data_IF_885860752121
#
_entry.id   IF_885860752121
#
_cell.length_a   1.000
_cell.length_b   1.000
_cell.length_c   1.000
_cell.angle_alpha   90.00
_cell.angle_beta   90.00
_cell.angle_gamma   90.00
#
_symmetry.space_group_name_H-M   'P 1'
#
loop_
_entity.id
_entity.type
_entity.pdbx_description
1 polymer ?
#
# COMPACT_ATOMS: atom_id res chain seq x y z
N UNK A 1 13.07 35.33 18.09
CA UNK A 1 13.48 34.64 16.75
C UNK A 1 12.24 33.02 17.09
N UNK A 2 11.47 33.54 15.72
CA UNK A 2 10.26 32.80 15.32
C UNK A 2 11.37 31.70 14.58
N UNK A 3 10.70 30.32 15.04
CA UNK A 3 11.34 29.27 13.90
C UNK A 3 9.88 28.68 13.02
N UNK A 4 10.17 29.16 11.88
CA UNK A 4 9.17 28.30 11.11
C UNK A 4 9.47 26.81 10.75
N UNK A 5 8.21 26.07 11.14
CA UNK A 5 7.81 24.97 10.78
C UNK A 5 8.18 24.43 8.85
N UNK A 6 8.75 23.75 8.30
CA UNK A 6 9.02 24.12 6.84
C UNK A 6 7.88 22.43 7.20
N UNK A 7 6.73 21.94 6.56
CA UNK A 7 6.07 21.38 6.46
C UNK A 7 6.78 21.02 4.96
N UNK A 8 7.34 19.83 4.42
CA UNK A 8 7.54 19.19 2.75
C UNK A 8 6.51 18.98 2.52
N UNK A 9 5.80 19.75 1.64
CA UNK A 9 4.15 19.21 0.85
C UNK A 9 4.94 18.68 -0.16
N UNK A 10 4.79 17.35 0.03
CA UNK A 10 4.55 16.35 -0.80
C UNK A 10 3.59 16.34 -2.22
N UNK A 11 4.52 17.06 -3.05
CA UNK A 11 3.66 17.50 -4.47
C UNK A 11 3.14 16.42 -5.00
N UNK A 12 1.84 16.20 -4.88
CA UNK A 12 1.08 15.50 -5.60
C UNK A 12 1.43 15.91 -7.09
N UNK A 13 1.63 14.70 -7.94
CA UNK A 13 1.84 15.33 -9.47
C UNK A 13 0.34 15.16 -9.95
N UNK A 14 -0.04 15.82 -10.11
CA UNK A 14 -1.33 16.36 -10.83
C UNK A 14 -0.41 15.45 -12.37
N UNK A 15 -1.34 14.50 -12.87
CA UNK A 15 -1.08 14.38 -14.04
C UNK A 15 -1.84 15.25 -15.02
N UNK A 16 -1.44 16.09 -15.06
CA UNK A 16 -1.98 16.86 -16.45
C UNK A 16 -2.16 15.78 -17.59
N UNK A 17 -3.64 16.15 -17.85
CA UNK A 17 -4.25 15.21 -18.94
C UNK A 17 -3.49 16.10 -20.36
N UNK A 18 -2.28 15.39 -20.82
CA UNK A 18 -1.72 16.49 -22.27
C UNK A 18 -2.80 16.35 -23.37
N UNK A 19 -3.97 17.66 -23.29
CA UNK A 19 -4.43 17.78 -24.46
C UNK A 19 -3.65 17.61 -25.77
N UNK A 20 -3.58 16.48 -26.59
CA UNK A 20 -2.75 16.93 -27.74
C UNK A 20 -3.86 17.33 -28.65
N UNK A 21 -3.66 18.24 -29.24
CA UNK A 21 -4.81 18.88 -30.04
C UNK A 21 -3.49 18.76 -31.32
N UNK A 22 -3.42 17.76 -31.95
CA UNK A 22 -2.73 17.63 -33.76
C UNK A 22 -3.75 18.42 -34.72
N UNK A 23 -3.43 19.80 -35.55
CA UNK A 23 -3.59 20.25 -36.06
C UNK A 23 -2.68 19.72 -37.23
N UNK A 24 -3.25 18.75 -38.13
CA UNK A 24 -2.78 18.04 -39.24
C UNK A 24 -3.42 17.85 -40.05
N UNK A 25 -4.21 18.15 -41.02
CA UNK A 25 -4.93 17.66 -42.66
C UNK A 25 -6.33 17.49 -42.36
N UNK A 26 -6.95 18.70 -43.03
CA UNK A 26 -8.03 18.57 -43.65
C UNK A 26 -9.62 17.48 -42.97
N UNK A 27 -9.24 16.49 -42.15
CA UNK A 27 -10.32 15.86 -41.13
C UNK A 27 -10.55 16.84 -39.99
N UNK A 28 -11.44 17.48 -39.71
CA UNK A 28 -11.84 18.08 -38.85
C UNK A 28 -12.36 17.45 -36.96
N UNK A 29 -11.43 16.31 -37.44
CA UNK A 29 -11.81 14.96 -36.73
C UNK A 29 -11.49 15.19 -35.45
N UNK A 30 -12.07 15.75 -34.14
CA UNK A 30 -11.55 15.64 -32.80
C UNK A 30 -11.45 14.50 -32.12
N UNK A 31 -9.85 14.38 -31.55
CA UNK A 31 -9.81 13.08 -30.93
C UNK A 31 -9.73 13.52 -29.29
N UNK A 32 -10.28 12.21 -28.71
CA UNK A 32 -10.43 12.19 -27.40
C UNK A 32 -9.99 10.66 -26.86
N UNK A 33 -8.89 10.32 -26.21
CA UNK A 33 -8.90 9.30 -25.16
C UNK A 33 -7.96 9.65 -24.29
N UNK A 34 -8.84 9.19 -23.01
CA UNK A 34 -8.25 9.74 -21.70
C UNK A 34 -9.14 8.84 -20.49
N UNK A 35 -8.25 8.54 -19.58
CA UNK A 35 -9.15 7.87 -18.72
C UNK A 35 -9.37 8.28 -17.22
N UNK A 36 -10.29 8.23 -15.84
CA UNK A 36 -10.09 8.49 -14.75
C UNK A 36 -11.08 8.29 -13.48
N UNK A 37 -10.47 7.90 -12.86
CA UNK A 37 -10.52 6.92 -11.82
C UNK A 37 -11.81 7.40 -10.80
N UNK A 38 -12.43 6.50 -10.49
CA UNK A 38 -14.34 6.92 -10.21
C UNK A 38 -14.25 7.47 -8.55
N UNK A 39 -13.45 7.03 -7.93
CA UNK A 39 -13.22 6.84 -6.11
C UNK A 39 -11.96 8.74 -6.31
N UNK A 40 -11.81 9.55 -7.00
CA UNK A 40 -10.78 10.38 -6.81
C UNK A 40 -9.29 9.58 -6.37
N UNK A 41 -9.67 8.39 -7.05
CA UNK A 41 -8.39 7.94 -6.32
C UNK A 41 -7.46 7.31 -8.14
N UNK A 42 -6.98 8.72 -8.40
CA UNK A 42 -5.89 8.59 -9.80
C UNK A 42 -4.42 8.15 -9.21
N UNK A 43 -4.38 7.37 -7.96
CA UNK A 43 -3.63 7.35 -7.80
C UNK A 43 -3.39 4.92 -7.96
N UNK A 44 -4.83 4.54 -7.81
CA UNK A 44 -5.14 3.33 -8.20
C UNK A 44 -4.74 2.49 -7.44
N UNK A 45 -4.75 2.94 -5.29
CA UNK A 45 -4.67 2.32 -4.78
C UNK A 45 -5.52 1.66 -4.14
N UNK A 46 -5.41 0.15 -3.81
CA UNK A 46 -6.52 -0.55 -3.39
C UNK A 46 -5.96 -1.78 -2.10
N UNK A 47 -6.93 -2.23 -1.26
CA UNK A 47 -6.73 -2.56 0.15
C UNK A 47 -6.93 -4.01 -0.23
N UNK A 48 -5.76 -4.57 0.94
CA UNK A 48 -5.53 -5.69 0.68
C UNK A 48 -7.40 -6.64 0.35
N UNK A 49 -8.31 -6.62 1.18
CA UNK A 49 -9.56 -6.68 1.08
C UNK A 49 -10.86 -6.39 0.63
N UNK A 50 -10.38 -5.63 -0.87
CA UNK A 50 -11.41 -4.61 -1.71
C UNK A 50 -10.92 -5.40 -2.71
N UNK A 51 -12.43 -6.35 -3.69
CA UNK A 51 -12.22 -6.67 -4.16
C UNK A 51 -13.01 -6.01 -5.85
N UNK A 52 -13.54 -5.25 -5.94
CA UNK A 52 -13.71 -3.88 -6.85
C UNK A 52 -12.90 -3.01 -6.92
N UNK A 53 -12.94 -2.47 -8.32
CA UNK A 53 -12.55 -0.96 -7.88
C UNK A 53 -13.04 -0.56 -9.87
N UNK A 54 -12.95 0.75 -10.26
CA UNK A 54 -13.57 1.04 -11.82
C UNK A 54 -12.92 2.28 -12.18
N UNK A 55 -12.82 2.48 -13.41
CA UNK A 55 -12.14 3.89 -13.91
C UNK A 55 -13.50 4.18 -15.11
N UNK A 56 -13.08 5.27 -15.46
CA UNK A 56 -14.14 5.79 -16.68
C UNK A 56 -12.88 5.90 -18.18
N UNK A 57 -13.34 5.54 -18.67
CA UNK A 57 -12.79 5.87 -20.23
C UNK A 57 -13.22 6.46 -21.08
N UNK A 58 -13.06 7.85 -21.64
CA UNK A 58 -13.75 8.67 -22.57
C UNK A 58 -12.91 8.21 -23.49
N UNK A 59 -13.67 7.74 -24.68
CA UNK A 59 -12.72 7.86 -26.18
C UNK A 59 -13.51 8.42 -27.18
N UNK A 60 -13.22 9.03 -28.21
CA UNK A 60 -13.81 9.06 -29.92
C UNK A 60 -13.81 8.23 -30.87
N UNK A 61 -12.73 6.85 -30.59
CA UNK A 61 -12.05 6.27 -31.14
C UNK A 61 -12.26 5.19 -30.68
N UNK A 62 -12.43 3.74 -31.93
CA UNK A 62 -11.81 2.24 -30.90
C UNK A 62 -10.44 2.27 -30.18
N UNK A 63 -10.71 1.31 -29.35
CA UNK A 63 -9.37 1.21 -28.44
C UNK A 63 -9.67 -0.23 -28.13
N UNK A 64 -8.72 -0.53 -27.45
CA UNK A 64 -7.98 -2.17 -27.34
C UNK A 64 -7.76 -1.88 -25.51
N UNK A 65 -7.90 -3.00 -24.51
CA UNK A 65 -7.69 -3.30 -23.56
C UNK A 65 -6.89 -4.44 -22.88
N UNK A 66 -5.66 -4.27 -22.55
CA UNK A 66 -5.32 -5.71 -22.15
C UNK A 66 -4.98 -5.20 -20.52
N UNK A 67 -4.92 -6.25 -20.09
CA UNK A 67 -4.60 -6.83 -18.59
C UNK A 67 -3.94 -8.10 -18.20
N UNK A 68 -2.49 -8.43 -18.01
CA UNK A 68 -1.74 -9.16 -17.41
C UNK A 68 -1.25 -9.27 -16.38
N UNK A 69 -2.45 -10.30 -15.07
CA UNK A 69 -2.22 -10.53 -13.92
C UNK A 69 -2.93 -11.68 -13.62
N UNK A 70 -2.48 -12.14 -12.57
CA UNK A 70 -2.60 -13.64 -11.74
C UNK A 70 -3.61 -13.07 -10.57
N UNK A 71 -3.84 -12.21 -10.17
CA UNK A 71 -4.50 -11.13 -8.87
C UNK A 71 -5.45 -10.53 -9.16
N UNK A 72 -5.41 -9.67 -10.40
CA UNK A 72 -6.39 -8.75 -11.04
C UNK A 72 -6.72 -8.65 -12.55
N UNK A 73 -8.09 -8.88 -12.38
CA UNK A 73 -8.99 -9.18 -14.05
C UNK A 73 -9.55 -7.49 -14.26
N UNK A 74 -9.80 -7.48 -15.20
CA UNK A 74 -10.36 -6.32 -16.13
C UNK A 74 -11.27 -6.58 -17.04
N UNK A 75 -12.01 -5.95 -16.95
CA UNK A 75 -13.11 -6.08 -17.93
C UNK A 75 -14.38 -4.50 -18.05
N UNK A 76 -14.71 -4.41 -19.64
CA UNK A 76 -15.64 -3.36 -19.77
C UNK A 76 -16.64 -3.72 -20.87
N UNK A 77 -17.75 -3.11 -19.72
CA UNK A 77 -18.97 -3.06 -20.15
C UNK A 77 -19.44 -4.90 -20.64
N UNK A 78 -18.64 -5.42 -19.65
CA UNK A 78 -19.10 -6.85 -19.05
C UNK A 78 -17.83 -8.00 -19.65
N UNK A 79 -17.11 -7.54 -20.56
CA UNK A 79 -16.28 -8.21 -21.71
C UNK A 79 -14.93 -8.39 -21.25
N UNK A 80 -14.51 -9.54 -21.39
CA UNK A 80 -12.66 -9.38 -19.87
C UNK A 80 -12.14 -9.08 -21.23
N UNK A 81 -10.71 -8.44 -20.67
CA UNK A 81 -9.49 -8.13 -21.32
C UNK A 81 -9.15 -9.33 -21.73
N UNK A 82 -8.15 -9.82 -22.85
CA UNK A 82 -7.99 -8.81 -23.77
C UNK A 82 -8.84 -8.51 -24.71
N UNK A 83 -9.41 -7.15 -25.17
CA UNK A 83 -10.51 -6.99 -25.81
C UNK A 83 -10.35 -5.83 -26.60
N UNK A 84 -11.74 -5.60 -27.48
CA UNK A 84 -11.31 -3.99 -28.58
C UNK A 84 -13.01 -3.46 -27.88
N UNK A 85 -13.06 -2.00 -28.04
CA UNK A 85 -14.09 -1.56 -27.68
C UNK A 85 -14.26 -0.90 -29.28
N UNK A 86 -15.18 -1.21 -29.99
CA UNK A 86 -15.77 -0.83 -31.27
C UNK A 86 -16.63 0.75 -30.82
N UNK A 87 -15.71 2.07 -31.13
CA UNK A 87 -16.52 3.22 -31.05
C UNK A 87 -16.99 3.95 -32.63
N UNK A 88 -18.22 3.91 -32.55
CA UNK A 88 -18.44 4.83 -33.75
C UNK A 88 -17.97 6.02 -33.98
N UNK A 89 -17.84 6.05 -35.72
CA UNK A 89 -17.18 7.73 -35.86
C UNK A 89 -18.52 8.78 -35.43
N UNK A 90 -17.69 9.72 -34.79
CA UNK A 90 -18.90 10.94 -34.63
C UNK A 90 -19.28 10.58 -33.23
N UNK A 91 -19.33 9.60 -32.61
CA UNK A 91 -19.72 9.59 -31.50
C UNK A 91 -18.27 9.82 -30.24
N UNK A 92 -18.90 10.00 -29.11
CA UNK A 92 -17.96 9.99 -27.35
C UNK A 92 -18.34 8.90 -26.66
N UNK A 93 -17.68 8.11 -26.97
CA UNK A 93 -17.71 6.25 -25.78
C UNK A 93 -17.67 7.05 -24.47
N UNK A 94 -18.52 6.92 -23.23
CA UNK A 94 -18.08 6.90 -22.02
C UNK A 94 -17.65 5.58 -21.10
N UNK A 95 -17.00 4.29 -21.51
CA UNK A 95 -17.30 3.38 -20.70
C UNK A 95 -16.59 2.85 -19.25
N UNK A 96 -17.26 2.15 -18.77
CA UNK A 96 -16.22 2.02 -17.47
C UNK A 96 -15.50 0.54 -17.71
N UNK A 97 -14.62 0.60 -17.45
CA UNK A 97 -13.72 -0.30 -17.10
C UNK A 97 -13.57 -0.91 -15.49
N UNK A 98 -13.88 -1.90 -15.48
CA UNK A 98 -14.01 -2.80 -14.00
C UNK A 98 -13.26 -3.44 -13.66
N UNK A 99 -12.48 -3.89 -12.47
CA UNK A 99 -11.56 -4.43 -11.97
C UNK A 99 -11.95 -5.09 -11.34
N UNK A 100 -11.71 -6.36 -10.91
CA UNK A 100 -11.45 -7.34 -9.94
C UNK A 100 -10.48 -7.89 -9.20
N UNK A 101 -10.25 -7.95 -8.11
CA UNK A 101 -8.56 -8.10 -7.37
C UNK A 101 -9.50 -9.81 -6.34
N UNK A 102 -8.49 -10.35 -6.38
CA UNK A 102 -8.25 -11.43 -5.35
C UNK A 102 -7.63 -10.66 -3.83
N UNK A 103 -7.74 -11.02 -3.14
CA UNK A 103 -6.89 -10.34 -1.83
C UNK A 103 -5.56 -10.83 -1.48
N UNK A 104 -4.92 -9.85 -1.01
CA UNK A 104 -3.77 -9.43 -0.74
C UNK A 104 -3.25 -10.18 0.40
N UNK A 105 -2.99 -11.65 0.72
CA UNK A 105 -2.37 -12.38 1.65
C UNK A 105 -1.18 -12.68 1.76
N UNK A 106 -0.41 -11.89 0.85
CA UNK A 106 1.04 -11.98 0.74
C UNK A 106 2.27 -11.50 1.65
N UNK A 107 1.32 -10.60 2.53
CA UNK A 107 2.15 -9.84 3.71
C UNK A 107 2.85 -8.65 3.08
N UNK A 108 3.01 -8.67 1.46
CA UNK A 108 3.82 -7.54 0.84
C UNK A 108 2.84 -7.04 0.14
N UNK A 109 2.98 -5.65 -0.69
CA UNK A 109 2.79 -4.77 -1.63
C UNK A 109 3.17 -5.59 -3.22
N UNK A 110 1.61 -5.62 -3.81
CA UNK A 110 2.09 -6.07 -4.83
C UNK A 110 1.23 -4.94 -6.38
N UNK A 111 2.01 -4.77 -7.46
CA UNK A 111 1.26 -3.68 -8.20
C UNK A 111 1.17 -4.45 -9.59
N UNK A 112 0.54 -4.19 -10.10
CA UNK A 112 -0.32 -5.12 -11.81
C UNK A 112 -0.77 -3.72 -12.77
N UNK A 113 -0.12 -3.80 -13.77
CA UNK A 113 -0.62 -2.93 -15.23
C UNK A 113 -1.42 -3.55 -15.44
N UNK A 114 -2.53 -2.05 -15.98
CA UNK A 114 -3.53 -2.72 -17.57
C UNK A 114 -2.85 -1.65 -18.72
N UNK A 115 -3.19 -2.11 -19.97
CA UNK A 115 -2.91 -1.34 -20.68
C UNK A 115 -4.14 -0.77 -21.70
N UNK A 116 -4.70 0.38 -22.05
CA UNK A 116 -5.29 1.00 -22.86
C UNK A 116 -4.69 1.61 -24.05
N UNK A 117 -5.03 1.32 -25.15
CA UNK A 117 -4.36 1.26 -26.37
C UNK A 117 -5.44 2.00 -27.41
N UNK A 118 -5.19 3.17 -27.69
CA UNK A 118 -5.37 4.04 -28.84
C UNK A 118 -4.84 3.76 -30.42
N UNK A 119 -5.13 3.20 -31.24
CA UNK A 119 -4.66 2.72 -32.46
C UNK A 119 -4.47 4.06 -33.38
N UNK A 120 -5.49 5.18 -33.62
CA UNK A 120 -5.13 6.43 -33.78
C UNK A 120 -3.82 6.98 -33.71
N UNK A 121 -3.09 7.79 -34.69
CA UNK A 121 -2.25 8.39 -34.65
C UNK A 121 -2.30 9.45 -33.95
N UNK A 122 -1.17 9.53 -33.51
CA UNK A 122 -0.73 10.91 -32.08
C UNK A 122 -1.99 10.45 -30.90
N UNK A 123 -2.81 9.57 -30.59
CA UNK A 123 -2.99 9.02 -29.65
C UNK A 123 -2.18 9.14 -28.58
N UNK A 124 -1.93 7.77 -28.28
CA UNK A 124 -1.31 6.62 -27.97
C UNK A 124 -1.64 5.90 -27.03
N UNK A 125 -0.70 4.88 -25.99
CA UNK A 125 -1.25 4.57 -25.09
C UNK A 125 -1.24 4.71 -23.33
N UNK A 126 -1.64 4.46 -22.43
CA UNK A 126 -1.56 4.46 -21.49
C UNK A 126 -1.28 2.73 -20.65
N UNK A 127 -0.54 3.14 -19.74
CA UNK A 127 -0.38 1.66 -18.60
C UNK A 127 -0.27 2.22 -17.14
N UNK A 128 -1.31 2.57 -16.46
CA UNK A 128 -1.44 2.73 -15.64
C UNK A 128 -1.05 1.79 -14.59
N UNK A 129 -0.89 2.15 -13.45
CA UNK A 129 -0.55 0.83 -12.45
C UNK A 129 -1.45 0.51 -11.11
N UNK A 130 -2.12 -0.03 -10.80
CA UNK A 130 -2.90 -0.57 -9.48
C UNK A 130 -1.53 -0.88 -8.99
N UNK A 131 -1.68 -0.49 -7.43
CA UNK A 131 -1.03 -1.22 -5.82
C UNK A 131 -1.81 -1.44 -5.25
N UNK A 132 -1.80 -2.89 -4.74
CA UNK A 132 -2.74 -3.42 -3.71
C UNK A 132 -2.03 -3.36 -2.63
N UNK A 133 -2.57 -3.04 -1.12
CA UNK A 133 -2.05 -3.03 -0.08
C UNK A 133 -2.04 -4.31 0.77
N UNK A 134 -0.75 -5.01 1.32
CA UNK A 134 -1.34 -6.28 2.20
C UNK A 134 -2.01 -5.99 3.28
N UNK A 135 -2.56 -6.91 4.25
CA UNK A 135 -3.83 -6.80 5.41
C UNK A 135 -2.86 -6.14 6.35
N UNK A 136 -1.63 -6.15 6.08
CA UNK A 136 -0.66 -5.44 7.64
C UNK A 136 0.75 -5.10 6.91
N UNK A 137 0.98 -3.99 7.56
CA UNK A 137 2.45 -3.58 7.55
C UNK A 137 3.19 -3.65 8.89
N UNK A 138 4.81 -3.77 9.10
CA UNK A 138 4.76 -3.80 10.31
C UNK A 138 6.25 -2.67 9.77
N UNK A 139 6.39 -1.45 10.35
CA UNK A 139 7.12 -0.30 9.97
C UNK A 139 8.64 -0.94 10.84
N UNK A 140 8.05 -0.86 12.10
CA UNK A 140 9.36 -1.51 13.18
C UNK A 140 9.16 -2.68 13.92
N UNK A 141 9.81 -3.51 14.54
CA UNK A 141 10.42 -3.66 13.80
C UNK A 141 10.89 -3.61 12.50
N UNK A 142 12.74 -3.38 12.44
CA UNK A 142 12.44 -3.62 10.51
C UNK A 142 12.77 -5.37 10.04
N UNK A 143 12.24 -5.57 9.08
CA UNK A 143 12.24 -6.98 8.39
C UNK A 143 13.22 -7.09 8.33
N UNK A 144 14.00 -8.60 8.72
CA UNK A 144 15.37 -8.88 8.40
C UNK A 144 15.31 -10.47 7.42
N UNK A 145 15.37 -9.64 6.21
CA UNK A 145 15.82 -10.35 5.20
C UNK A 145 16.19 -12.11 5.26
N UNK A 146 17.14 -11.62 5.73
CA UNK A 146 18.26 -12.73 6.14
C UNK A 146 17.68 -14.08 7.29
N UNK A 147 16.99 -13.85 8.10
CA UNK A 147 16.21 -14.74 8.73
C UNK A 147 15.09 -14.91 8.69
N UNK A 148 14.61 -13.54 8.15
CA UNK A 148 12.81 -14.03 7.31
C UNK A 148 11.76 -13.76 8.33
N UNK A 149 12.15 -12.74 9.67
CA UNK A 149 11.36 -12.09 10.88
C UNK A 149 11.52 -11.11 10.82
N UNK A 150 10.77 -10.57 11.38
CA UNK A 150 10.91 -9.03 12.26
C UNK A 150 11.35 -9.56 13.68
N UNK A 151 12.46 -8.95 13.97
CA UNK A 151 13.21 -8.74 15.41
C UNK A 151 13.44 -7.31 15.88
N UNK A 152 12.58 -7.06 17.21
CA UNK A 152 12.76 -6.24 17.66
C UNK A 152 14.12 -6.73 18.99
N UNK A 153 15.19 -6.18 18.63
CA UNK A 153 17.14 -6.46 18.92
C UNK A 153 17.25 -5.12 19.84
N UNK A 154 18.31 -4.73 21.19
CA UNK A 154 18.88 -3.89 21.63
C UNK A 154 18.15 -3.87 22.72
N UNK A 155 17.28 -4.29 23.10
CA UNK A 155 16.54 -4.14 24.19
C UNK A 155 17.72 -3.90 25.75
N UNK A 156 18.30 -3.51 26.41
CA UNK A 156 19.06 -3.50 27.22
C UNK A 156 18.49 -4.29 28.77
N UNK A 157 19.52 -4.61 29.51
CA UNK A 157 18.91 -5.12 30.95
C UNK A 157 17.86 -3.92 31.91
N UNK A 158 17.64 -2.96 31.79
CA UNK A 158 16.42 -2.15 32.07
C UNK A 158 15.41 -1.39 31.30
N UNK A 159 15.04 -2.33 30.62
CA UNK A 159 14.01 -2.90 29.32
C UNK A 159 13.92 -1.69 28.53
N UNK A 160 15.31 -0.54 28.38
CA UNK A 160 15.07 0.50 27.36
C UNK A 160 15.70 -0.13 25.86
N UNK A 161 15.36 0.48 24.59
CA UNK A 161 15.29 0.20 23.63
C UNK A 161 16.92 0.82 23.59
N UNK A 162 18.26 0.32 23.13
CA UNK A 162 19.68 1.16 23.06
C UNK A 162 19.93 1.28 21.91
N UNK A 163 20.33 2.32 21.16
CA UNK A 163 21.14 2.67 20.29
C UNK A 163 22.23 3.50 20.16
N UNK A 164 23.84 2.80 19.55
CA UNK A 164 24.99 3.72 19.57
C UNK A 164 25.11 4.83 18.54
N UNK A 165 24.98 6.19 18.55
CA UNK A 165 25.40 6.77 17.16
C UNK A 165 27.21 6.59 16.93
N UNK A 166 27.23 7.07 15.23
CA UNK A 166 28.52 6.74 14.54
C UNK A 166 29.41 7.51 15.54
N UNK A 167 28.71 8.67 16.63
CA UNK A 167 29.85 9.23 16.84
C UNK A 167 29.86 8.66 19.20
N UNK A 168 29.50 7.16 18.73
CA UNK A 168 29.31 6.65 19.99
C UNK A 168 28.95 6.98 21.32
N UNK A 169 27.62 8.59 20.75
CA UNK A 169 26.78 8.46 21.95
C UNK A 169 25.34 7.30 21.91
N UNK A 170 25.01 6.57 23.09
CA UNK A 170 24.37 5.70 23.25
C UNK A 170 23.06 6.70 23.48
N UNK A 171 22.10 6.22 22.62
CA UNK A 171 20.40 6.74 22.97
C UNK A 171 19.99 5.63 23.20
N UNK A 172 19.01 5.93 24.41
CA UNK A 172 17.76 5.16 24.86
C UNK A 172 16.85 5.45 24.86
N UNK A 173 15.57 4.94 24.54
CA UNK A 173 14.23 4.90 24.44
C UNK A 173 13.06 3.45 24.68
N UNK A 174 12.00 4.14 25.04
CA UNK A 174 11.14 2.85 25.61
C UNK A 174 10.95 2.22 24.11
N UNK A 175 10.97 0.86 24.02
CA UNK A 175 11.07 0.15 22.71
C UNK A 175 9.16 0.02 22.57
N UNK A 176 9.34 -0.13 20.78
CA UNK A 176 7.92 0.27 20.60
C UNK A 176 7.59 -0.59 19.05
N UNK A 177 7.01 -1.11 18.29
CA UNK A 177 6.18 -1.69 17.83
C UNK A 177 5.14 -0.84 16.73
N UNK A 178 5.77 -0.42 15.33
CA UNK A 178 4.70 0.50 14.77
C UNK A 178 4.05 -0.83 13.09
N UNK A 179 3.40 -0.31 12.98
CA UNK A 179 2.14 -0.81 11.99
C UNK A 179 1.21 -0.36 11.58
N UNK A 180 0.83 -0.28 10.24
CA UNK A 180 -0.11 -0.22 9.77
C UNK A 180 -1.26 -1.44 9.31
N UNK A 181 -2.62 -1.05 9.83
CA UNK A 181 -3.68 -2.52 9.42
C UNK A 181 -4.61 -1.76 8.18
N UNK A 182 -4.52 -2.73 7.13
CA UNK A 182 -5.67 -2.47 6.03
C UNK A 182 -6.86 -3.26 6.30
N UNK A 183 -7.33 -3.62 7.12
CA UNK A 183 -8.06 -4.32 7.24
C UNK A 183 -8.62 -4.13 8.76
N UNK A 184 -9.99 -4.51 8.81
CA UNK A 184 -10.72 -4.22 10.25
C UNK A 184 -10.18 -5.25 11.02
N UNK A 185 -10.06 -5.41 12.37
CA UNK A 185 -10.06 -6.52 13.74
C UNK A 185 -8.67 -7.09 13.67
N UNK A 186 -7.35 -5.95 13.61
CA UNK A 186 -6.53 -6.33 13.83
C UNK A 186 -6.48 -6.85 15.70
N UNK A 187 -5.10 -7.56 15.95
CA UNK A 187 -4.86 -7.22 16.93
C UNK A 187 -3.15 -8.05 16.98
N UNK A 188 -2.70 -7.64 18.64
CA UNK A 188 -1.37 -7.91 18.98
C UNK A 188 -1.42 -8.81 20.45
N UNK A 189 -1.35 -9.97 19.83
CA UNK A 189 -1.05 -10.99 20.92
C UNK A 189 0.25 -11.40 21.17
N UNK A 190 0.32 -12.79 22.52
CA UNK A 190 1.59 -13.09 23.16
C UNK A 190 2.01 -12.88 24.15
N UNK A 191 1.60 -11.54 24.61
CA UNK A 191 1.69 -11.25 25.94
C UNK A 191 1.81 -12.37 27.04
N UNK A 192 0.61 -12.81 27.40
CA UNK A 192 0.06 -14.39 28.16
C UNK A 192 1.24 -14.84 28.45
N UNK A 193 2.41 -15.14 27.63
CA UNK A 193 3.22 -16.08 27.42
C UNK A 193 4.34 -15.92 28.58
N UNK A 194 4.30 -14.19 28.44
CA UNK A 194 5.38 -13.94 29.38
C UNK A 194 5.31 -12.46 30.82
N UNK A 195 5.62 -12.70 31.29
CA UNK A 195 5.41 -11.80 32.62
C UNK A 195 6.46 -10.55 32.78
N UNK A 196 6.92 -10.64 31.65
CA UNK A 196 8.12 -9.52 31.74
C UNK A 196 8.27 -8.27 30.53
N UNK A 197 7.07 -8.51 29.50
CA UNK A 197 6.54 -7.59 28.63
C UNK A 197 4.84 -7.77 28.87
N UNK A 198 4.61 -5.98 28.98
CA UNK A 198 3.28 -5.79 28.57
C UNK A 198 3.46 -4.60 27.53
N UNK A 199 2.24 -4.11 27.04
CA UNK A 199 1.77 -3.06 26.26
C UNK A 199 0.59 -2.30 26.41
N UNK A 200 0.75 -1.40 25.58
CA UNK A 200 -0.18 -0.25 25.93
C UNK A 200 -1.51 0.01 24.79
N UNK A 201 -1.03 -0.40 23.62
CA UNK A 201 -2.39 -0.16 22.68
C UNK A 201 -2.93 -1.11 23.05
N UNK A 202 -4.42 -0.45 22.93
CA UNK A 202 -5.95 -0.96 23.21
C UNK A 202 -6.30 -1.87 21.62
N UNK A 203 -6.71 -2.75 21.44
CA UNK A 203 -7.09 -3.25 20.04
C UNK A 203 -8.24 -2.29 19.41
N UNK A 204 -9.15 -1.48 20.45
CA UNK A 204 -10.47 -0.61 19.78
C UNK A 204 -9.44 0.59 19.33
N UNK A 205 -8.09 0.84 19.68
CA UNK A 205 -7.29 1.78 19.12
C UNK A 205 -6.57 1.62 17.99
N UNK A 206 -6.92 0.41 17.64
CA UNK A 206 -6.51 0.03 16.10
C UNK A 206 -7.19 0.60 15.07
N UNK A 207 -6.54 1.24 14.16
CA UNK A 207 -7.23 2.20 13.26
C UNK A 207 -7.34 1.45 12.11
N UNK A 208 -7.73 1.08 10.70
CA UNK A 208 -7.33 0.86 9.65
C UNK A 208 -6.83 1.95 8.46
N UNK A 209 -5.71 1.70 8.23
CA UNK A 209 -5.18 3.17 7.13
C UNK A 209 -4.75 4.03 7.96
N UNK A 210 -4.21 3.86 9.66
CA UNK A 210 -3.49 4.56 10.52
C UNK A 210 -2.44 4.05 10.77
N UNK A 211 -1.08 4.67 10.67
CA UNK A 211 0.45 4.44 11.54
C UNK A 211 0.05 4.07 13.48
N UNK A 212 -0.63 2.68 13.60
CA UNK A 212 -0.12 2.13 14.88
C UNK A 212 1.17 2.49 15.46
N UNK A 213 0.82 2.69 16.91
CA UNK A 213 2.20 2.57 17.44
C UNK A 213 1.78 1.94 18.95
N UNK A 214 2.75 0.84 19.25
CA UNK A 214 2.61 0.42 20.29
C UNK A 214 3.72 0.11 21.31
N UNK A 215 3.77 0.99 22.59
CA UNK A 215 4.71 1.18 23.40
C UNK A 215 4.85 -0.09 24.31
N UNK A 216 6.00 -0.88 24.44
CA UNK A 216 6.33 -1.60 25.33
C UNK A 216 6.98 -1.55 26.56
N UNK A 217 6.23 -1.95 27.65
CA UNK A 217 6.74 -2.20 29.00
C UNK A 217 7.50 -3.20 29.34
N UNK A 218 9.13 -3.18 28.97
CA UNK A 218 9.76 -3.86 29.31
C UNK A 218 10.34 -4.17 31.24
N UNK A 219 10.31 -5.09 31.99
CA UNK A 219 11.04 -5.43 32.80
C UNK A 219 12.50 -5.42 33.08
N UNK A 220 13.27 -5.08 34.28
CA UNK A 220 14.14 -5.40 34.15
C UNK A 220 14.73 -6.64 34.18
N UNK A 221 15.78 -7.31 33.04
CA UNK A 221 16.18 -8.20 32.98
C UNK A 221 17.81 -8.73 34.20
N UNK A 222 17.04 -9.38 35.38
CA UNK A 222 18.34 -9.44 36.39
C UNK A 222 18.26 -10.56 36.20
N UNK A 223 18.23 -11.78 35.30
CA UNK A 223 19.15 -13.13 35.33
C UNK A 223 20.22 -13.32 34.63
N UNK A 224 20.37 -12.42 33.85
CA UNK A 224 21.99 -12.22 33.49
C UNK A 224 22.08 -13.23 32.07
N UNK A 225 20.76 -13.66 31.42
CA UNK A 225 20.70 -14.07 30.35
C UNK A 225 19.84 -13.42 29.50
N UNK A 226 20.21 -13.49 28.10
CA UNK A 226 18.93 -13.44 27.26
C UNK A 226 17.85 -13.61 26.94
N UNK A 227 16.62 -13.28 26.95
CA UNK A 227 15.26 -13.56 27.24
C UNK A 227 15.03 -13.24 25.69
N UNK A 228 13.91 -13.66 25.54
CA UNK A 228 12.94 -13.32 24.11
C UNK A 228 11.44 -13.70 23.93
N UNK A 229 10.50 -13.30 23.55
CA UNK A 229 9.21 -13.54 23.35
C UNK A 229 8.69 -13.72 22.13
N UNK A 230 8.04 -14.20 21.09
CA UNK A 230 7.24 -13.83 19.86
C UNK A 230 6.15 -13.35 19.98
N UNK A 231 5.76 -12.08 20.03
CA UNK A 231 4.40 -12.05 19.21
C UNK A 231 4.12 -11.81 18.36
N UNK A 232 2.35 -11.65 18.54
CA UNK A 232 1.85 -12.04 16.56
C UNK A 232 0.84 -11.07 16.67
N UNK A 233 1.25 -10.16 15.08
CA UNK A 233 0.20 -9.34 14.91
C UNK A 233 -0.88 -10.13 13.89
N UNK A 234 -1.98 -9.81 14.17
CA UNK A 234 -3.12 -10.51 13.00
C UNK A 234 -3.83 -9.39 12.59
N UNK A 235 -4.30 -9.73 11.67
CA UNK A 235 -5.13 -8.73 10.64
C UNK A 235 -5.94 -9.63 9.61
N UNK A 236 -7.24 -9.99 9.85
CA UNK A 236 -8.12 -10.51 8.57
C UNK A 236 -7.67 -11.82 8.33
N UNK A 237 -7.11 -13.14 9.69
CA UNK A 237 -6.85 -13.96 9.37
C UNK A 237 -5.28 -14.30 8.71
N UNK A 238 -4.41 -13.17 8.20
CA UNK A 238 -3.15 -13.11 8.32
C UNK A 238 -2.26 -12.62 9.30
N UNK A 239 -1.04 -13.74 10.00
CA UNK A 239 -0.83 -13.65 11.08
C UNK A 239 1.15 -13.26 10.63
N UNK A 240 1.44 -12.33 11.37
CA UNK A 240 3.01 -12.02 11.41
C UNK A 240 3.79 -12.09 12.70
N UNK A 241 4.38 -12.87 13.10
CA UNK A 241 5.41 -12.85 13.98
C UNK A 241 6.30 -12.14 14.22
N UNK A 242 6.63 -11.60 15.39
CA UNK A 242 7.63 -10.30 15.90
C UNK A 242 8.12 -11.15 16.96
N UNK A 243 9.54 -11.50 16.94
CA UNK A 243 10.09 -11.72 18.42
C UNK A 243 10.75 -10.39 18.92
N UNK A 244 10.77 -10.30 20.01
CA UNK A 244 11.05 -9.18 21.03
C UNK A 244 12.37 -9.89 21.82
N UNK A 245 13.41 -9.56 21.86
CA UNK A 245 14.75 -10.27 22.53
C UNK A 245 15.30 -8.40 23.38
N UNK A 246 15.20 -9.31 24.98
CA UNK A 246 16.21 -8.60 25.88
C UNK A 246 17.62 -9.13 26.03
N UNK A 247 18.58 -8.40 25.91
CA UNK A 247 19.81 -8.99 26.87
C UNK A 247 19.64 -8.50 28.55
#
# INVERSE_FOLDING_TARGET
MKLKSLFALAAATIAAAAFVTSCDDADNDFHQFYWQGTHNNNALIVYADQTEDSIKVTSTDTWTYTCESDWMQMSVNGKPAPDTLVVRKGYIDRSRATFTFTPNTTGQERTASFTLTNPTKHIGSFSPVFTQKPYLNISLPVYDSTTGTFTLKNINSEGLYSATTKDGVTLTAKPVITFTVYADGAELTGFDDCDWLTHTLSPADIRKNVLCTDTLKVSRNTTGHQRSVTLTLKSNGVSTPITVVQN
#
